data_IF_959989060199
#
_entry.id   IF_959989060199
#
_cell.length_a   1.000
_cell.length_b   1.000
_cell.length_c   1.000
_cell.angle_alpha   90.00
_cell.angle_beta   90.00
_cell.angle_gamma   90.00
#
_symmetry.space_group_name_H-M   'P 1'
#
loop_
_entity.id
_entity.type
_entity.pdbx_description
1 polymer ?
#
# COMPACT_ATOMS: atom_id res chain seq x y z
N UNK A 1 -25.77 -3.25 -28.36
CA UNK A 1 -25.34 -2.90 -27.28
C UNK A 1 -24.48 -1.56 -27.35
N UNK A 2 -25.17 -0.27 -27.16
CA UNK A 2 -23.97 0.98 -27.55
C UNK A 2 -22.90 0.49 -26.36
N UNK A 3 -21.65 0.74 -26.87
CA UNK A 3 -21.07 0.95 -25.77
C UNK A 3 -20.87 2.93 -24.80
N UNK A 4 -21.41 2.70 -23.77
CA UNK A 4 -21.33 3.43 -22.86
C UNK A 4 -20.07 4.19 -22.74
N UNK A 5 -19.38 5.33 -22.91
CA UNK A 5 -18.35 5.83 -22.62
C UNK A 5 -18.31 5.81 -20.80
N UNK A 6 -16.97 6.20 -20.42
CA UNK A 6 -16.57 5.79 -19.16
C UNK A 6 -17.45 7.29 -18.13
N UNK A 7 -17.23 8.29 -19.25
CA UNK A 7 -18.25 9.18 -18.46
C UNK A 7 -19.76 9.19 -18.62
N UNK A 8 -20.52 8.00 -19.30
CA UNK A 8 -21.67 7.64 -19.42
C UNK A 8 -21.97 7.05 -17.75
N UNK A 9 -21.02 6.31 -17.08
CA UNK A 9 -21.12 5.24 -16.61
C UNK A 9 -21.05 6.08 -14.84
N UNK A 10 -19.61 7.34 -14.76
CA UNK A 10 -19.41 7.85 -13.66
C UNK A 10 -20.37 8.29 -12.80
N UNK A 11 -21.72 8.46 -13.24
CA UNK A 11 -22.87 9.16 -12.42
C UNK A 11 -24.18 8.44 -12.34
N UNK A 12 -24.18 7.01 -12.45
CA UNK A 12 -25.03 6.06 -12.35
C UNK A 12 -24.29 4.52 -11.76
N UNK A 13 -24.26 4.59 -10.38
CA UNK A 13 -23.72 3.39 -9.54
C UNK A 13 -24.74 2.54 -8.73
N UNK A 14 -26.18 3.42 -8.88
CA UNK A 14 -27.14 3.04 -8.37
C UNK A 14 -27.48 1.01 -8.09
N UNK A 15 -26.94 1.15 -9.68
CA UNK A 15 -27.35 -0.22 -10.35
C UNK A 15 -26.26 -1.55 -9.38
N UNK A 16 -25.08 -1.12 -9.51
CA UNK A 16 -24.02 -1.69 -8.52
C UNK A 16 -23.97 -1.96 -7.60
N UNK A 17 -24.85 -0.99 -6.25
CA UNK A 17 -25.01 -0.74 -4.79
C UNK A 17 -25.42 -1.89 -4.15
N UNK A 18 -24.60 -2.61 -3.65
CA UNK A 18 -25.10 -3.82 -2.16
C UNK A 18 -25.00 -2.94 -1.47
N UNK A 19 -26.22 -3.33 -0.55
CA UNK A 19 -26.60 -2.83 0.80
C UNK A 19 -26.49 -3.45 2.27
N UNK A 20 -25.76 -3.76 3.05
CA UNK A 20 -25.65 -4.61 4.09
C UNK A 20 -27.08 -4.94 4.61
N UNK A 21 -27.22 -5.96 5.35
CA UNK A 21 -28.67 -6.69 5.80
C UNK A 21 -27.89 -6.88 6.90
N UNK A 22 -27.08 -8.12 7.95
CA UNK A 22 -26.75 -8.46 8.83
C UNK A 22 -25.17 -8.72 8.22
N UNK A 23 -24.60 -9.28 9.71
CA UNK A 23 -23.16 -9.58 9.72
C UNK A 23 -22.77 -9.79 11.15
N UNK A 24 -21.74 -11.00 10.97
CA UNK A 24 -20.99 -11.30 11.75
C UNK A 24 -19.45 -11.68 12.27
N UNK A 25 -19.08 -10.97 13.24
CA UNK A 25 -17.47 -12.09 12.82
C UNK A 25 -17.04 -13.31 13.04
N UNK A 26 -16.47 -13.67 12.16
CA UNK A 26 -16.01 -15.02 11.86
C UNK A 26 -14.71 -15.59 12.24
N UNK A 27 -13.73 -15.07 12.69
CA UNK A 27 -13.15 -14.74 13.04
C UNK A 27 -11.98 -14.00 14.14
N UNK A 28 -11.50 -13.56 15.25
CA UNK A 28 -10.92 -12.62 15.81
C UNK A 28 -9.64 -13.03 16.55
N UNK A 29 -8.88 -13.15 15.32
CA UNK A 29 -7.54 -13.81 15.57
C UNK A 29 -6.55 -11.93 16.14
N UNK A 30 -5.09 -12.38 16.34
CA UNK A 30 -4.11 -11.47 16.95
C UNK A 30 -3.98 -10.03 15.65
N UNK A 31 -3.99 -10.26 14.95
CA UNK A 31 -3.96 -9.42 13.63
C UNK A 31 -5.09 -9.38 12.71
N UNK A 32 -5.44 -10.91 11.88
CA UNK A 32 -6.84 -10.89 11.14
C UNK A 32 -8.16 -10.86 11.53
N UNK A 33 -9.04 -10.09 11.50
CA UNK A 33 -10.33 -9.64 11.66
C UNK A 33 -11.00 -10.28 10.35
N UNK A 34 -11.88 -11.25 10.35
CA UNK A 34 -13.07 -11.96 9.30
C UNK A 34 -14.29 -11.56 9.15
N UNK A 35 -14.84 -10.93 8.78
CA UNK A 35 -16.46 -10.60 8.70
C UNK A 35 -17.24 -11.17 7.49
N UNK A 36 -18.68 -11.93 8.03
CA UNK A 36 -19.24 -12.24 7.39
C UNK A 36 -20.64 -11.64 7.09
N UNK A 37 -20.87 -10.78 5.83
CA UNK A 37 -22.16 -10.35 5.92
C UNK A 37 -23.00 -10.73 4.57
N UNK A 38 -23.88 -10.13 5.55
CA UNK A 38 -25.15 -10.78 4.38
C UNK A 38 -25.81 -9.22 3.41
N UNK A 39 -25.70 -9.53 2.02
CA UNK A 39 -26.13 -8.29 1.62
C UNK A 39 -27.05 -8.30 0.45
N UNK A 40 -28.00 -7.51 0.65
CA UNK A 40 -29.14 -6.69 -1.11
C UNK A 40 -28.14 -6.55 -1.95
N UNK A 41 -28.69 -7.47 -3.05
CA UNK A 41 -27.90 -7.23 -4.46
C UNK A 41 -28.81 -6.41 -4.83
N UNK A 42 -28.48 -5.78 -5.76
CA UNK A 42 -29.32 -4.49 -6.81
C UNK A 42 -30.57 -5.01 -7.23
N UNK A 43 -30.77 -6.42 -8.00
CA UNK A 43 -31.89 -7.07 -8.38
C UNK A 43 -32.37 -7.31 -7.24
N UNK A 44 -32.38 -7.17 -6.03
CA UNK A 44 -32.94 -7.56 -4.66
C UNK A 44 -33.00 -8.78 -4.28
N UNK A 45 -31.76 -9.86 -4.58
CA UNK A 45 -31.58 -11.31 -3.82
C UNK A 45 -30.40 -10.95 -3.35
N UNK A 46 -30.19 -12.22 -2.58
CA UNK A 46 -29.04 -11.60 -1.17
C UNK A 46 -27.91 -12.69 -1.67
N UNK A 47 -26.91 -12.39 -0.78
CA UNK A 47 -25.57 -12.86 -0.92
C UNK A 47 -24.80 -12.73 0.19
N UNK A 48 -23.97 -13.36 0.46
CA UNK A 48 -22.82 -13.66 1.56
C UNK A 48 -21.32 -12.75 0.99
N UNK A 49 -20.95 -12.06 1.67
CA UNK A 49 -19.47 -11.22 1.34
C UNK A 49 -18.87 -11.79 2.51
N UNK A 50 -17.70 -12.44 2.37
CA UNK A 50 -16.48 -12.76 3.20
C UNK A 50 -15.55 -11.55 3.23
N UNK A 51 -15.11 -11.04 3.90
CA UNK A 51 -13.68 -10.26 4.01
C UNK A 51 -12.88 -9.88 5.46
N UNK A 52 -11.76 -9.51 5.44
CA UNK A 52 -10.67 -9.25 6.08
C UNK A 52 -11.14 -7.37 6.20
N UNK A 53 -11.22 -7.38 7.28
CA UNK A 53 -11.35 -5.66 8.24
C UNK A 53 -9.70 -5.39 8.79
N UNK A 54 -9.46 -4.46 7.58
CA UNK A 54 -8.22 -3.97 8.28
C UNK A 54 -7.89 -2.58 8.53
N UNK A 55 -7.40 -2.11 9.53
CA UNK A 55 -7.15 -0.82 9.50
C UNK A 55 -5.98 0.24 9.08
N UNK A 56 -5.70 -0.19 7.93
CA UNK A 56 -5.26 0.21 6.58
C UNK A 56 -3.64 0.34 6.76
N UNK A 57 -2.71 0.91 5.87
CA UNK A 57 -1.41 0.57 6.21
C UNK A 57 -0.93 1.92 5.46
N UNK A 58 0.85 2.72 5.37
CA UNK A 58 1.21 3.47 4.43
C UNK A 58 2.18 2.49 4.25
N UNK A 59 2.94 3.35 3.23
CA UNK A 59 3.96 3.18 2.44
C UNK A 59 4.70 4.28 1.88
N UNK A 60 6.04 4.02 2.07
CA UNK A 60 7.08 5.19 2.00
C UNK A 60 8.48 4.79 0.91
N UNK A 61 7.86 5.76 -0.24
CA UNK A 61 9.02 6.25 -1.23
C UNK A 61 10.37 6.83 -0.54
N UNK A 62 10.77 6.50 0.05
CA UNK A 62 12.25 7.19 0.32
C UNK A 62 13.10 7.30 -0.61
N UNK A 63 13.41 9.28 -1.04
CA UNK A 63 14.26 9.32 -2.02
C UNK A 63 15.45 9.90 -1.20
N UNK A 64 16.76 9.90 -1.63
CA UNK A 64 17.86 9.75 -0.63
C UNK A 64 18.48 11.26 -1.98
N UNK A 65 19.58 12.00 -1.36
CA UNK A 65 19.70 13.39 -2.08
C UNK A 65 20.54 12.89 -3.52
N UNK A 66 20.91 11.82 -3.45
CA UNK A 66 21.85 11.16 -4.55
C UNK A 66 20.90 10.14 -5.90
N UNK A 67 19.44 10.02 -5.27
CA UNK A 67 18.80 9.88 -5.86
C UNK A 67 18.06 8.33 -6.25
N UNK A 68 19.05 7.82 -5.60
CA UNK A 68 19.11 5.82 -4.84
C UNK A 68 17.33 6.16 -4.01
N UNK A 69 16.55 4.74 -4.31
CA UNK A 69 15.66 4.56 -3.25
C UNK A 69 15.87 3.86 -2.48
N UNK A 70 15.20 3.83 -1.07
CA UNK A 70 15.47 2.97 0.39
C UNK A 70 14.30 1.94 -0.12
N UNK A 71 14.99 0.96 0.23
CA UNK A 71 13.95 -0.65 0.26
C UNK A 71 14.76 -1.39 1.30
N UNK A 72 13.82 -2.53 1.34
CA UNK A 72 14.26 -3.01 2.47
C UNK A 72 13.52 -4.98 1.82
N UNK A 73 14.25 -5.56 2.37
CA UNK A 73 14.24 -7.05 1.89
C UNK A 73 13.64 -7.76 3.25
N UNK A 74 12.53 -7.97 3.13
CA UNK A 74 11.93 -8.94 4.25
C UNK A 74 11.34 -9.94 4.50
N UNK A 75 11.40 -11.15 4.43
CA UNK A 75 11.22 -12.24 4.36
C UNK A 75 8.92 -12.13 4.75
N UNK A 76 8.13 -13.00 4.02
CA UNK A 76 6.98 -12.58 3.67
C UNK A 76 6.52 -14.31 4.08
N UNK A 77 6.43 -14.94 5.15
CA UNK A 77 5.92 -16.19 5.64
C UNK A 77 4.68 -16.60 5.06
N UNK A 78 3.33 -16.00 4.70
CA UNK A 78 2.29 -16.41 3.78
C UNK A 78 2.54 -17.11 2.21
N UNK A 79 3.62 -15.87 1.84
CA UNK A 79 4.18 -16.64 0.30
C UNK A 79 5.50 -17.35 0.00
N UNK A 80 5.97 -17.87 1.34
CA UNK A 80 6.95 -18.28 1.98
C UNK A 80 8.49 -17.89 0.80
N UNK A 81 8.80 -17.00 0.71
CA UNK A 81 10.38 -16.02 0.58
C UNK A 81 10.38 -14.76 0.87
N UNK A 82 11.54 -14.22 0.53
CA UNK A 82 12.37 -12.93 1.19
C UNK A 82 11.64 -11.90 -0.47
N UNK A 83 10.74 -10.65 -0.07
CA UNK A 83 10.72 -9.67 -0.97
C UNK A 83 11.59 -8.60 -1.14
N UNK A 84 11.24 -7.73 -1.51
CA UNK A 84 11.96 -6.32 -2.17
C UNK A 84 10.86 -5.69 -2.24
N UNK A 85 10.56 -4.31 -1.13
CA UNK A 85 10.17 -3.62 -0.63
C UNK A 85 10.02 -2.43 -0.48
N UNK A 86 9.48 -1.29 -0.54
CA UNK A 86 9.52 0.16 -0.22
C UNK A 86 9.03 -0.25 1.39
N UNK A 87 9.44 0.38 2.82
CA UNK A 87 9.40 1.18 3.77
C UNK A 87 7.81 0.95 3.81
N UNK A 88 7.32 0.45 4.80
CA UNK A 88 5.75 0.34 5.29
C UNK A 88 5.16 -0.16 6.23
N UNK A 89 4.02 0.18 7.25
CA UNK A 89 3.66 -0.31 7.76
C UNK A 89 2.51 0.12 8.48
N UNK A 90 1.40 -0.64 9.48
CA UNK A 90 -0.07 -0.65 9.61
C UNK A 90 -0.06 0.68 10.78
N UNK A 91 -1.59 1.14 9.97
CA UNK A 91 -2.02 2.00 10.71
C UNK A 91 -2.50 1.77 12.38
N UNK A 92 -1.72 2.24 13.48
CA UNK A 92 -2.62 2.16 14.64
C UNK A 92 -3.43 2.93 15.02
N UNK A 93 -4.28 2.32 15.85
CA UNK A 93 -6.22 2.84 15.77
C UNK A 93 -6.16 4.10 15.54
N UNK A 94 -6.42 4.75 15.02
CA UNK A 94 -6.76 6.15 15.47
C UNK A 94 -5.40 7.38 14.77
N UNK A 95 -4.73 6.48 14.74
CA UNK A 95 -3.29 6.86 14.27
C UNK A 95 -3.15 7.77 12.94
N UNK A 96 -3.07 8.86 12.68
CA UNK A 96 -2.83 9.93 12.04
C UNK A 96 -1.73 9.09 10.42
N UNK A 97 -2.19 9.09 9.21
CA UNK A 97 -1.66 8.60 8.28
C UNK A 97 -0.05 8.59 7.69
N UNK A 98 -0.05 10.16 8.19
CA UNK A 98 1.45 10.51 7.89
C UNK A 98 2.47 10.54 8.82
N UNK A 99 1.62 10.29 10.10
CA UNK A 99 2.69 10.31 11.35
C UNK A 99 2.95 9.04 11.49
N UNK A 100 2.57 8.08 11.49
CA UNK A 100 2.46 6.12 11.30
C UNK A 100 3.61 6.06 10.06
N UNK A 101 3.51 6.91 8.69
CA UNK A 101 4.55 6.87 7.93
C UNK A 101 6.28 7.87 8.28
N UNK A 102 6.16 8.46 9.46
CA UNK A 102 6.93 8.97 9.93
C UNK A 102 7.68 7.86 10.80
N UNK A 103 6.92 7.42 10.79
CA UNK A 103 6.97 6.47 12.18
C UNK A 103 8.05 5.36 11.75
N UNK A 104 6.96 4.72 10.82
CA UNK A 104 7.88 3.49 10.22
C UNK A 104 9.11 3.57 9.31
N UNK A 105 9.05 4.94 8.75
CA UNK A 105 10.28 5.36 8.04
C UNK A 105 11.43 5.40 8.85
N UNK A 106 11.18 5.80 10.65
CA UNK A 106 12.71 6.06 11.18
C UNK A 106 13.01 4.77 11.89
N UNK A 107 12.00 3.24 12.21
CA UNK A 107 11.86 2.31 13.08
C UNK A 107 12.35 0.95 11.76
N UNK A 108 11.84 1.40 10.67
CA UNK A 108 12.50 0.17 10.00
C UNK A 108 13.90 0.48 9.55
N UNK A 109 14.09 1.36 9.24
CA UNK A 109 15.22 2.17 8.42
C UNK A 109 16.29 3.03 8.90
N UNK A 110 16.02 3.50 10.22
CA UNK A 110 16.86 4.66 11.17
C UNK A 110 16.87 5.91 10.24
N UNK A 111 15.75 6.06 8.92
CA UNK A 111 16.12 7.75 8.11
C UNK A 111 14.45 8.22 8.68
N UNK A 112 14.97 9.60 9.23
CA UNK A 112 14.13 10.86 8.93
C UNK A 112 13.91 11.49 7.76
N UNK A 113 12.74 12.43 7.38
CA UNK A 113 13.13 12.88 6.44
C UNK A 113 11.94 14.19 6.40
N UNK A 114 12.87 15.81 5.81
CA UNK A 114 12.43 16.70 6.04
C UNK A 114 11.32 17.31 4.93
N UNK A 115 10.82 16.67 3.97
CA UNK A 115 9.48 16.98 3.21
C UNK A 115 8.90 15.53 2.91
N UNK A 116 7.76 15.70 2.78
CA UNK A 116 6.56 14.90 2.62
C UNK A 116 5.60 15.18 2.17
N UNK A 117 5.31 14.28 0.97
CA UNK A 117 3.57 14.16 0.54
C UNK A 117 3.05 13.37 -0.23
N UNK A 118 1.98 13.27 0.34
CA UNK A 118 1.04 12.20 -0.28
C UNK A 118 0.83 11.54 -1.92
N UNK A 119 1.35 10.44 -2.33
CA UNK A 119 1.33 10.49 -3.73
C UNK A 119 -0.36 9.75 -3.74
N UNK A 120 -0.49 8.65 -3.40
CA UNK A 120 -1.87 8.64 -3.47
C UNK A 120 -2.55 7.42 -2.44
N UNK A 121 -3.96 6.66 -2.35
CA UNK A 121 -4.33 5.79 -1.99
C UNK A 121 -4.30 4.90 -2.73
N UNK A 122 -3.68 3.57 -2.36
CA UNK A 122 -4.26 2.08 -3.31
C UNK A 122 -5.01 0.97 -2.69
N UNK A 123 -5.66 0.42 -3.02
CA UNK A 123 -6.21 -0.75 -2.45
C UNK A 123 -5.75 -2.16 -3.09
N UNK A 124 -4.79 -2.95 -2.20
CA UNK A 124 -4.27 -4.06 -2.65
C UNK A 124 -5.16 -5.49 -2.90
N UNK A 125 -5.88 -5.03 -2.42
CA UNK A 125 -6.90 -6.44 -2.34
C UNK A 125 -8.48 -6.06 -2.07
N UNK A 126 -8.89 -5.44 -3.37
CA UNK A 126 -10.51 -4.82 -3.23
C UNK A 126 -11.50 -6.01 -3.13
N UNK A 127 -11.36 -7.39 -3.32
CA UNK A 127 -12.25 -8.05 -3.67
C UNK A 127 -12.96 -8.83 -1.90
N UNK A 128 -12.08 -8.90 -1.05
CA UNK A 128 -11.97 -9.52 0.35
C UNK A 128 -11.18 -8.63 1.41
N UNK A 129 -10.97 -7.52 0.86
CA UNK A 129 -10.28 -6.96 2.28
C UNK A 129 -10.37 -5.60 2.15
N UNK A 130 -10.78 -4.59 2.86
CA UNK A 130 -10.82 -3.03 3.15
C UNK A 130 -9.81 -2.62 3.37
N UNK A 131 -8.62 -2.85 3.55
CA UNK A 131 -7.38 -3.00 3.25
C UNK A 131 -7.01 -1.44 2.26
N UNK A 132 -6.59 -0.13 2.64
CA UNK A 132 -5.89 0.81 1.62
C UNK A 132 -4.47 0.86 2.86
N UNK A 133 -3.62 1.45 1.38
CA UNK A 133 -2.16 1.58 1.32
C UNK A 133 -2.11 2.97 1.13
N UNK A 134 -1.61 4.15 1.88
CA UNK A 134 -1.67 5.36 1.54
C UNK A 134 -0.18 5.87 1.41
N UNK A 135 -0.04 5.82 -0.04
CA UNK A 135 1.45 6.09 -0.31
C UNK A 135 2.50 7.28 0.23
N UNK A 136 3.45 7.68 0.63
CA UNK A 136 4.17 8.79 0.71
C UNK A 136 5.52 8.91 0.01
N UNK A 137 5.83 10.15 -0.45
CA UNK A 137 6.93 10.53 -0.76
C UNK A 137 7.75 10.73 0.40
N UNK A 138 8.80 10.61 0.82
CA UNK A 138 10.15 11.08 1.42
C UNK A 138 11.29 11.63 1.18
N UNK A 139 11.62 12.96 0.90
CA UNK A 139 12.74 13.22 0.70
C UNK A 139 13.42 14.10 1.58
N UNK A 140 14.83 14.80 1.23
CA UNK A 140 15.85 15.40 2.25
C UNK A 140 16.17 14.27 3.54
N UNK A 141 16.49 13.07 3.53
CA UNK A 141 16.97 12.08 4.24
C UNK A 141 17.63 12.71 5.51
N UNK A 142 17.42 11.72 6.55
CA UNK A 142 18.74 12.53 7.53
C UNK A 142 18.19 10.92 7.93
N UNK A 143 19.93 10.26 8.05
CA UNK A 143 19.87 9.32 8.95
C UNK A 143 20.13 9.31 10.76
N UNK A 144 19.55 8.25 10.99
CA UNK A 144 19.89 7.80 12.15
C UNK A 144 19.45 6.50 12.67
N UNK A 145 19.41 5.95 13.99
CA UNK A 145 19.31 4.63 14.89
C UNK A 145 18.13 4.32 13.75
N UNK A 146 17.91 3.01 13.34
CA UNK A 146 16.86 2.24 13.19
C UNK A 146 16.29 1.65 14.34
N UNK A 147 15.07 0.92 14.77
CA UNK A 147 14.53 0.34 16.04
C UNK A 147 13.40 -0.25 15.66
N UNK A 148 13.84 -1.30 15.25
CA UNK A 148 12.81 -2.56 14.48
C UNK A 148 12.22 -3.36 15.62
N UNK A 149 11.18 -3.63 15.26
CA UNK A 149 10.00 -4.62 16.38
C UNK A 149 10.93 -5.67 16.79
N UNK A 150 10.73 -6.32 17.73
CA UNK A 150 11.58 -7.77 18.76
C UNK A 150 11.41 -8.67 17.13
N UNK A 151 10.61 -8.50 16.68
CA UNK A 151 9.98 -9.88 15.62
C UNK A 151 10.11 -10.01 14.30
N UNK A 152 10.85 -8.24 14.02
CA UNK A 152 10.99 -7.54 12.76
C UNK A 152 12.35 -8.22 11.94
N UNK A 153 12.72 -8.82 11.16
CA UNK A 153 13.78 -8.87 10.56
C UNK A 153 13.70 -8.37 8.83
N UNK A 154 14.99 -7.63 8.89
CA UNK A 154 14.97 -7.23 7.39
C UNK A 154 16.20 -6.60 7.27
N UNK A 155 16.55 -6.24 5.92
CA UNK A 155 17.88 -6.04 5.88
C UNK A 155 17.29 -4.24 4.50
N UNK A 156 18.08 -3.47 5.46
CA UNK A 156 17.72 -1.72 4.74
C UNK A 156 19.37 -2.07 3.42
N UNK A 157 18.62 -1.35 2.45
CA UNK A 157 19.51 -0.87 1.22
C UNK A 157 18.67 -0.02 0.49
N UNK A 158 19.71 0.80 -0.98
CA UNK A 158 19.01 1.40 -2.14
C UNK A 158 19.54 1.27 -3.10
N UNK A 159 18.71 1.18 -3.96
CA UNK A 159 19.37 1.21 -5.33
C UNK A 159 18.88 2.43 -6.39
N UNK A 160 19.49 2.51 -6.99
CA UNK A 160 19.08 3.81 -8.25
C UNK A 160 17.69 2.95 -9.06
N UNK A 161 16.96 4.36 -9.60
CA UNK A 161 15.61 3.69 -10.24
C UNK A 161 15.22 3.10 -11.51
N UNK A 162 16.89 2.88 -11.90
CA UNK A 162 16.94 2.25 -13.08
C UNK A 162 16.66 0.32 -12.75
N UNK A 163 17.41 0.48 -12.06
CA UNK A 163 17.86 -1.30 -11.47
C UNK A 163 16.11 -1.51 -10.53
N UNK A 164 14.97 -0.95 -10.19
CA UNK A 164 13.50 -0.95 -10.05
C UNK A 164 13.03 -1.40 -10.81
N UNK A 165 13.25 -0.34 -11.75
CA UNK A 165 12.19 -0.96 -13.19
C UNK A 165 12.87 -1.98 -13.70
N UNK A 166 14.21 -2.38 -13.89
CA UNK A 166 14.58 -3.93 -14.41
C UNK A 166 14.05 -5.00 -13.43
N UNK A 167 14.00 -4.93 -12.33
CA UNK A 167 13.80 -5.46 -10.94
C UNK A 167 12.38 -5.46 -11.22
N UNK A 168 11.42 -5.01 -11.38
CA UNK A 168 9.71 -5.09 -11.73
C UNK A 168 9.60 -5.73 -12.91
N UNK A 169 10.44 -5.40 -14.13
CA UNK A 169 10.31 -6.00 -15.41
C UNK A 169 10.12 -7.45 -15.47
N UNK A 170 11.76 -7.57 -14.91
CA UNK A 170 12.33 -9.67 -14.45
C UNK A 170 11.01 -10.08 -13.27
N UNK A 171 10.35 -9.68 -12.67
CA UNK A 171 9.72 -10.10 -11.67
C UNK A 171 10.18 -10.39 -10.60
N UNK A 172 11.42 -9.48 -10.24
CA UNK A 172 12.04 -9.82 -8.74
C UNK A 172 11.51 -9.07 -7.85
N UNK A 173 10.57 -7.82 -8.04
CA UNK A 173 9.75 -7.15 -7.57
C UNK A 173 8.62 -7.43 -7.62
N UNK A 174 7.85 -8.05 -6.68
CA UNK A 174 6.25 -8.09 -7.01
C UNK A 174 5.30 -8.09 -6.40
N UNK A 175 5.82 -6.89 -4.99
CA UNK A 175 4.89 -6.20 -3.90
C UNK A 175 4.16 -4.81 -5.21
N UNK A 176 3.08 -4.91 -4.62
CA UNK A 176 2.46 -3.96 -5.56
C UNK A 176 2.59 -2.47 -5.15
N UNK A 177 2.77 -2.13 -3.75
CA UNK A 177 2.60 -0.69 -3.23
C UNK A 177 4.56 0.30 -4.03
N UNK A 178 5.46 -1.20 -4.02
CA UNK A 178 6.73 -0.81 -5.21
C UNK A 178 6.58 -0.95 -5.87
N UNK A 179 5.99 -1.46 -6.65
CA UNK A 179 5.70 -1.36 -8.11
C UNK A 179 5.00 -0.38 -8.61
N UNK A 180 3.72 0.03 -7.88
CA UNK A 180 3.13 1.30 -8.23
C UNK A 180 3.98 2.57 -8.10
N UNK A 181 5.07 2.60 -6.91
CA UNK A 181 5.81 3.32 -6.32
C UNK A 181 6.98 3.54 -6.98
N UNK A 182 7.47 2.84 -7.82
CA UNK A 182 8.56 2.79 -8.62
C UNK A 182 7.83 3.86 -10.38
N UNK A 183 7.02 2.86 -10.94
CA UNK A 183 6.83 3.48 -12.28
C UNK A 183 6.09 4.88 -12.17
N UNK A 184 5.50 5.41 -10.61
CA UNK A 184 5.23 6.93 -10.35
C UNK A 184 6.90 7.87 -10.09
N UNK A 185 7.59 7.58 -9.78
CA UNK A 185 8.84 7.87 -9.67
C UNK A 185 9.79 8.09 -11.39
N UNK A 186 9.20 7.07 -11.67
CA UNK A 186 9.70 7.46 -13.16
C UNK A 186 8.74 8.37 -14.10
N UNK A 187 7.50 8.33 -13.83
CA UNK A 187 6.47 9.55 -14.72
C UNK A 187 7.35 10.55 -14.23
N UNK A 188 7.41 10.85 -13.18
CA UNK A 188 7.53 12.31 -12.05
C UNK A 188 8.80 12.76 -13.17
N UNK A 189 10.10 11.84 -12.66
CA UNK A 189 11.16 12.24 -12.99
C UNK A 189 11.25 12.66 -14.99
N UNK A 190 10.58 12.01 -15.59
CA UNK A 190 10.36 12.32 -16.97
C UNK A 190 9.82 13.68 -17.57
N UNK A 191 9.03 13.65 -16.55
CA UNK A 191 7.61 15.44 -16.49
C UNK A 191 9.39 15.78 -16.06
N UNK A 192 9.74 15.98 -15.22
CA UNK A 192 10.83 17.29 -14.91
C UNK A 192 11.68 16.89 -15.56
N UNK A 193 12.25 16.48 -16.52
CA UNK A 193 13.22 16.42 -17.47
C UNK A 193 12.99 16.68 -18.84
N UNK A 194 11.44 17.00 -19.03
CA UNK A 194 11.32 18.00 -20.52
C UNK A 194 10.37 19.03 -19.93
N UNK A 195 10.64 20.10 -18.49
CA UNK A 195 10.38 21.53 -18.18
C UNK A 195 11.49 22.08 -18.66
#
# INVERSE_FOLDING_TARGET
>A
MSEKSFQDLAHDEDHLVEKRISGEGVYDGIFLKMKRDTVSLPDGQHALREYLEHPGAVAILAVLDDGRILLERQYRYPISQAVIEIPAGKLNVGEDPLLCAQRELQEETGYTAKRWSKIRRIHPVISYSTEFIDIYLAEGLIPGPARLDEEEFLDVFAAPLGELLEWVETGKITDVKTIISTYWLERRRRASSNS
#
